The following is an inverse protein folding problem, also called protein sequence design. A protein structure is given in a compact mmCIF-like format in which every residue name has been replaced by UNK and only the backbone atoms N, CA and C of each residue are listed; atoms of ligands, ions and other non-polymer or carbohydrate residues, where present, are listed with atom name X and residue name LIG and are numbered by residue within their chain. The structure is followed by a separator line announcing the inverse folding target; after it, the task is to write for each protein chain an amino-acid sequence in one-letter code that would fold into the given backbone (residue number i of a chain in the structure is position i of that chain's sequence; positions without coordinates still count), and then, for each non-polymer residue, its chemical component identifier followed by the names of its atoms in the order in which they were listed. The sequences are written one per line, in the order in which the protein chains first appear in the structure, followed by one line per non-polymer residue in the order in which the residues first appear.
data_IF_011251933274
#
_entry.id   IF_011251933274
#
_cell.length_a   1.000
_cell.length_b   1.000
_cell.length_c   1.000
_cell.angle_alpha   90.00
_cell.angle_beta   90.00
_cell.angle_gamma   90.00
#
_symmetry.space_group_name_H-M   'P 1'
#
loop_
_entity.id
_entity.type
_entity.pdbx_description
1 polymer ?
#
# COMPACT_ATOMS: atom_id res chain seq x y z
N UNK A 1 12.47 12.92 -14.39
CA UNK A 1 13.51 11.96 -13.06
C UNK A 1 13.40 10.66 -13.61
N UNK A 2 14.53 10.08 -14.13
CA UNK A 2 14.76 8.71 -13.77
C UNK A 2 14.53 7.93 -12.51
N UNK A 3 13.46 6.92 -12.65
CA UNK A 3 12.80 6.54 -11.96
C UNK A 3 13.95 4.93 -11.35
N UNK A 4 14.64 5.60 -10.76
CA UNK A 4 16.13 4.17 -10.80
C UNK A 4 15.95 4.07 -9.75
N UNK A 5 15.69 4.61 -8.42
CA UNK A 5 15.89 4.42 -7.03
C UNK A 5 14.78 4.29 -6.19
N UNK A 6 13.71 3.76 -6.68
CA UNK A 6 12.26 3.42 -6.04
C UNK A 6 12.11 1.77 -5.62
N UNK A 7 12.47 1.48 -4.14
CA UNK A 7 11.86 0.07 -3.52
C UNK A 7 10.52 0.05 -3.93
N UNK A 8 10.03 -1.02 -4.18
CA UNK A 8 9.04 -0.71 -4.03
C UNK A 8 8.14 -2.66 -3.77
N UNK A 9 7.21 -2.75 -2.78
CA UNK A 9 6.65 -3.85 -2.70
C UNK A 9 5.28 -3.81 -2.36
N UNK A 10 5.10 -4.99 -3.10
CA UNK A 10 3.08 -5.05 -3.83
C UNK A 10 2.43 -6.08 -2.81
N UNK A 11 1.82 -5.85 -2.34
CA UNK A 11 0.42 -6.73 -1.71
C UNK A 11 -0.91 -6.62 -2.00
N UNK A 12 -1.14 -7.95 -2.56
CA UNK A 12 -2.02 -8.23 -3.40
C UNK A 12 -3.27 -9.13 -2.72
N UNK A 13 -4.29 -9.03 -2.47
CA UNK A 13 -5.26 -10.14 -2.17
C UNK A 13 -6.27 -10.52 -3.69
N UNK A 14 -5.85 -11.95 -4.08
CA UNK A 14 -6.88 -12.33 -5.15
C UNK A 14 -8.30 -13.11 -4.56
N UNK A 15 -9.39 -12.87 -4.79
CA UNK A 15 -10.43 -13.86 -4.03
C UNK A 15 -10.91 -15.27 -5.21
N UNK A 16 -9.56 -15.77 -5.62
CA UNK A 16 -9.72 -17.23 -6.33
C UNK A 16 -9.15 -18.37 -5.40
N UNK A 17 -10.19 -19.42 -6.11
CA UNK A 17 -9.74 -20.53 -4.74
C UNK A 17 -8.65 -21.34 -5.17
N UNK A 18 -8.05 -21.17 -6.32
CA UNK A 18 -6.47 -21.64 -6.96
C UNK A 18 -5.35 -21.02 -5.98
N UNK A 19 -4.33 -21.77 -5.77
CA UNK A 19 -3.32 -21.56 -4.61
C UNK A 19 -1.71 -21.17 -5.19
N UNK A 20 -1.08 -20.49 -6.30
CA UNK A 20 0.18 -20.17 -6.33
C UNK A 20 0.19 -19.26 -7.49
N UNK A 21 0.06 -17.92 -7.10
CA UNK A 21 1.01 -17.20 -7.48
C UNK A 21 2.08 -16.67 -7.19
N UNK A 22 3.01 -16.99 -8.05
CA UNK A 22 4.42 -16.55 -7.81
C UNK A 22 4.66 -15.43 -6.87
N UNK A 23 5.12 -15.87 -5.63
CA UNK A 23 5.34 -15.05 -5.06
C UNK A 23 6.89 -14.51 -4.99
N UNK A 24 7.40 -12.92 -5.26
CA UNK A 24 8.96 -12.62 -5.00
C UNK A 24 9.01 -12.04 -3.54
N UNK A 25 10.25 -11.49 -3.69
CA UNK A 25 10.40 -10.68 -2.42
C UNK A 25 9.81 -8.67 -2.37
N UNK A 26 9.34 -8.57 -3.90
CA UNK A 26 8.90 -7.42 -4.08
C UNK A 26 7.33 -7.56 -4.24
N UNK A 27 6.54 -9.08 -4.35
CA UNK A 27 5.15 -9.24 -4.75
C UNK A 27 4.47 -10.37 -4.32
N UNK A 28 3.63 -10.01 -3.41
CA UNK A 28 3.40 -10.76 -2.42
C UNK A 28 2.04 -10.69 -2.84
N UNK A 29 1.01 -11.54 -3.36
CA UNK A 29 -0.01 -11.92 -3.64
C UNK A 29 -0.95 -13.32 -2.91
N UNK A 30 -1.65 -13.36 -2.52
CA UNK A 30 -2.25 -14.42 -1.53
C UNK A 30 -3.88 -14.39 -1.51
N UNK A 31 -4.17 -15.23 -1.41
CA UNK A 31 -5.83 -15.85 -1.69
C UNK A 31 -6.26 -15.95 -0.89
N UNK A 32 -7.64 -16.37 -0.31
CA UNK A 32 -8.48 -16.89 0.64
C UNK A 32 -7.91 -18.06 1.63
N UNK A 33 -6.78 -18.99 0.77
CA UNK A 33 -6.78 -20.19 1.78
C UNK A 33 -5.44 -19.87 3.03
N UNK A 34 -5.13 -18.76 2.25
CA UNK A 34 -3.64 -17.71 3.06
C UNK A 34 -4.39 -16.89 4.27
N UNK A 35 -5.58 -17.17 4.58
CA UNK A 35 -6.12 -16.39 5.45
C UNK A 35 -7.03 -17.06 6.96
N UNK A 36 -6.86 -16.80 7.74
CA UNK A 36 -7.28 -16.97 9.37
C UNK A 36 -8.78 -17.16 8.61
N UNK A 37 -9.43 -17.76 9.88
CA UNK A 37 -11.19 -17.66 10.16
C UNK A 37 -11.89 -16.48 10.09
N UNK A 38 -10.97 -15.15 10.74
CA UNK A 38 -11.19 -13.85 10.53
C UNK A 38 -10.84 -13.07 9.44
N UNK A 39 -9.92 -13.92 8.61
CA UNK A 39 -10.04 -12.99 7.50
C UNK A 39 -8.52 -12.36 7.44
N UNK A 40 -7.49 -12.77 8.88
CA UNK A 40 -6.46 -12.36 8.93
C UNK A 40 -5.61 -13.27 8.01
N UNK A 41 -4.13 -12.21 7.11
CA UNK A 41 -3.74 -12.86 6.11
C UNK A 41 -2.43 -13.66 7.17
N UNK A 42 -1.97 -15.17 6.90
CA UNK A 42 -1.15 -16.00 7.42
C UNK A 42 0.04 -15.30 7.79
N UNK A 43 0.94 -15.87 8.57
CA UNK A 43 2.57 -15.18 8.98
C UNK A 43 3.11 -15.26 8.39
N UNK A 44 3.00 -16.06 7.25
CA UNK A 44 4.41 -16.32 5.88
C UNK A 44 4.09 -14.91 5.20
N UNK A 45 2.57 -14.39 5.23
CA UNK A 45 2.49 -13.03 4.44
C UNK A 45 2.14 -12.07 5.19
N UNK A 46 2.79 -12.08 6.65
CA UNK A 46 2.34 -11.02 7.63
C UNK A 46 3.97 -10.25 8.09
N UNK A 47 4.89 -11.89 8.08
CA UNK A 47 6.02 -11.49 8.94
C UNK A 47 7.08 -10.49 7.79
N UNK A 48 6.95 -10.25 6.53
CA UNK A 48 7.87 -9.76 5.61
C UNK A 48 7.03 -7.93 6.12
N UNK A 49 6.23 -7.69 6.05
CA UNK A 49 5.23 -6.93 6.37
C UNK A 49 5.93 -6.17 7.71
N UNK A 50 5.79 -6.92 8.53
CA UNK A 50 6.60 -6.73 10.17
C UNK A 50 8.02 -6.30 10.07
N UNK A 51 8.54 -6.80 9.50
CA UNK A 51 9.96 -6.26 9.00
C UNK A 51 10.45 -5.41 8.70
N UNK A 52 9.57 -4.59 7.72
CA UNK A 52 9.99 -3.35 6.73
C UNK A 52 9.39 -2.44 7.63
N UNK A 53 9.85 -0.84 6.80
CA UNK A 53 9.74 0.13 7.22
C UNK A 53 9.05 0.95 6.09
N UNK A 54 8.32 1.38 5.81
CA UNK A 54 8.07 2.05 4.49
C UNK A 54 7.46 3.47 4.22
N UNK A 55 8.55 4.72 3.47
CA UNK A 55 8.12 5.83 3.17
C UNK A 55 7.10 6.20 3.67
N UNK A 56 6.51 5.41 2.48
CA UNK A 56 4.69 5.63 1.69
C UNK A 56 4.07 4.63 1.85
N UNK A 57 3.26 4.15 1.98
CA UNK A 57 1.59 3.04 1.63
C UNK A 57 0.54 3.87 1.18
N UNK A 58 0.51 3.12 -0.19
CA UNK A 58 -0.46 3.56 -0.92
C UNK A 58 -1.50 2.74 -1.28
N UNK A 59 -2.63 2.56 -0.24
CA UNK A 59 -3.85 1.77 -0.90
C UNK A 59 -4.69 2.55 -2.00
N UNK A 60 -4.70 1.04 -2.97
CA UNK A 60 -5.15 1.66 -4.03
C UNK A 60 -7.00 0.48 -4.35
N UNK A 61 -7.13 0.17 -2.94
CA UNK A 61 -8.01 -0.97 -3.32
C UNK A 61 -9.65 0.67 -2.99
N UNK A 62 -10.45 0.72 -4.16
CA UNK A 62 -11.57 1.26 -4.41
C UNK A 62 -12.71 0.53 -3.12
N UNK A 63 -12.31 -0.68 -3.09
CA UNK A 63 -13.44 -0.98 -1.91
C UNK A 63 -12.82 -1.73 -0.68
N UNK A 64 -13.29 -1.71 0.98
CA UNK A 64 -12.42 -2.15 1.51
C UNK A 64 -12.67 -3.57 1.67
N UNK A 65 -11.58 -4.13 1.56
CA UNK A 65 -11.42 -5.46 2.00
C UNK A 65 -10.67 -5.80 3.20
N UNK A 66 -11.23 -6.45 4.22
CA UNK A 66 -10.85 -7.20 5.48
C UNK A 66 -8.99 -7.64 5.24
N UNK A 67 -8.99 -8.71 4.72
CA UNK A 67 -7.21 -8.61 4.16
C UNK A 67 -6.82 -7.80 4.11
N UNK A 68 -7.03 -7.04 3.16
CA UNK A 68 -6.24 -5.78 3.01
C UNK A 68 -6.17 -5.04 4.12
N UNK A 69 -7.09 -4.45 4.64
CA UNK A 69 -7.26 -3.70 5.60
C UNK A 69 -6.14 -4.10 6.97
N UNK A 70 -6.14 -5.55 7.12
CA UNK A 70 -4.88 -6.21 8.23
C UNK A 70 -3.51 -5.86 7.57
N UNK A 71 -3.33 -5.61 6.34
CA UNK A 71 -2.10 -5.34 5.91
C UNK A 71 -1.64 -3.68 5.92
N UNK A 72 -2.75 -2.68 5.70
CA UNK A 72 -2.54 -1.11 6.16
C UNK A 72 -1.87 -1.15 7.66
N UNK A 73 -3.22 -1.80 8.05
CA UNK A 73 -2.49 -1.70 10.03
C UNK A 73 -1.24 -1.97 10.49
N UNK A 74 -0.89 -2.92 9.71
CA UNK A 74 0.69 -3.65 10.59
C UNK A 74 1.48 -3.15 9.39
N UNK A 75 1.69 -2.56 8.28
CA UNK A 75 2.46 -1.96 7.38
C UNK A 75 3.03 -0.39 8.45
N UNK A 76 4.01 -0.32 8.48
CA UNK A 76 4.77 0.39 9.41
C UNK A 76 5.59 1.54 8.08
N UNK A 77 4.61 2.75 8.46
CA UNK A 77 4.90 3.31 7.14
C UNK A 77 4.77 5.30 7.90
N UNK A 78 5.64 6.10 7.85
CA UNK A 78 5.70 7.63 8.03
C UNK A 78 4.36 8.01 6.95
N UNK A 79 4.08 7.47 5.89
CA UNK A 79 2.97 8.10 5.00
C UNK A 79 1.77 7.15 4.66
N UNK A 80 0.59 7.40 4.95
CA UNK A 80 -0.60 6.42 4.23
C UNK A 80 -1.16 7.48 3.02
N UNK A 81 -1.44 7.29 2.26
CA UNK A 81 -2.22 7.15 1.50
C UNK A 81 -3.10 6.43 0.74
N UNK A 82 -4.49 6.56 0.34
CA UNK A 82 -5.74 5.82 0.51
C UNK A 82 -6.93 6.71 -0.92
N UNK A 83 -7.26 5.59 -1.65
CA UNK A 83 -8.35 5.78 -2.67
C UNK A 83 -9.75 6.13 -1.74
N UNK A 84 -9.77 5.92 -0.54
CA UNK A 84 -11.18 6.20 0.24
C UNK A 84 -10.53 6.67 1.85
N UNK A 85 -11.38 7.54 2.27
CA UNK A 85 -11.58 8.25 3.81
C UNK A 85 -12.13 7.24 4.51
N UNK A 86 -11.40 6.23 5.01
CA UNK A 86 -11.58 5.40 6.06
C UNK A 86 -11.23 6.39 7.53
N UNK A 87 -11.96 6.57 8.20
CA UNK A 87 -11.85 6.98 9.64
C UNK A 87 -10.80 6.05 10.75
N UNK A 88 -11.14 5.14 10.49
CA UNK A 88 -10.01 4.17 11.51
C UNK A 88 -8.17 4.20 10.64
N UNK A 89 -8.26 4.73 9.68
CA UNK A 89 -6.38 4.72 9.41
C UNK A 89 -6.41 6.15 9.34
N UNK A 90 -5.21 6.47 9.62
CA UNK A 90 -4.79 7.90 9.50
C UNK A 90 -3.89 8.05 8.54
N UNK A 91 -4.80 8.07 7.28
CA UNK A 91 -4.29 8.44 5.52
C UNK A 91 -4.34 10.23 5.85
N UNK A 92 -2.54 10.39 5.12
CA UNK A 92 -1.87 11.83 5.20
C UNK A 92 -3.05 12.16 3.78
N UNK A 93 -3.04 11.19 2.86
CA UNK A 93 -4.07 12.16 1.26
C UNK A 93 -4.49 11.04 1.10
N UNK A 94 -5.64 11.38 0.40
CA UNK A 94 -6.79 10.64 -0.65
C UNK A 94 -6.97 10.79 -2.12
N UNK A 95 -6.62 9.59 -2.55
CA UNK A 95 -6.52 9.32 -4.61
C UNK A 95 -7.68 9.25 -4.83
N UNK A 96 -7.74 10.20 -5.71
CA UNK A 96 -9.01 10.43 -6.51
C UNK A 96 -8.88 9.12 -7.67
N UNK A 97 -9.82 7.71 -7.64
CA UNK A 97 -9.44 6.95 -8.38
C UNK A 97 -10.99 7.03 -9.54
N UNK A 98 -12.05 7.85 -9.34
CA UNK A 98 -12.82 7.59 -10.19
C UNK A 98 -12.36 7.72 -11.86
N UNK A 99 -11.47 8.15 -12.23
CA UNK A 99 -10.83 7.85 -13.37
C UNK A 99 -10.35 7.02 -13.43
N UNK A 100 -10.10 6.17 -14.40
CA UNK A 100 -9.69 4.56 -15.08
C UNK A 100 -8.30 4.95 -16.15
N UNK A 101 -7.84 6.54 -15.71
CA UNK A 101 -6.69 6.68 -16.38
C UNK A 101 -5.27 6.14 -15.29
N UNK A 102 -4.71 5.47 -15.47
CA UNK A 102 -3.64 4.62 -14.49
C UNK A 102 -2.39 5.94 -15.02
N UNK A 103 -2.29 6.60 -16.26
CA UNK A 103 -1.73 7.83 -15.64
C UNK A 103 -2.20 8.90 -14.99
N UNK A 104 -3.67 9.06 -14.73
CA UNK A 104 -3.67 10.33 -13.89
C UNK A 104 -3.41 9.44 -12.04
N UNK A 105 -3.73 8.65 -11.95
CA UNK A 105 -3.20 8.49 -10.57
C UNK A 105 -1.72 8.07 -10.38
N UNK A 106 -1.22 7.77 -11.54
CA UNK A 106 0.56 8.06 -11.22
C UNK A 106 0.85 9.24 -11.15
N UNK A 107 0.23 10.43 -11.62
CA UNK A 107 0.19 11.63 -11.49
C UNK A 107 -0.25 12.26 -10.09
N UNK A 108 -0.99 11.79 -9.52
CA UNK A 108 -1.36 12.12 -7.77
C UNK A 108 -0.02 11.70 -7.27
N UNK A 109 0.44 10.30 -7.44
CA UNK A 109 1.05 9.59 -6.38
C UNK A 109 2.01 11.14 -6.74
N UNK A 110 3.26 10.93 -7.81
CA UNK A 110 3.90 12.01 -8.22
C UNK A 110 3.47 13.42 -7.82
N UNK A 111 2.65 14.15 -7.69
CA UNK A 111 2.15 15.12 -6.78
C UNK A 111 2.57 15.13 -5.36
N UNK A 112 2.24 14.48 -5.14
CA UNK A 112 1.99 13.76 -2.99
C UNK A 112 3.35 13.87 -2.45
N UNK A 113 4.17 12.69 -3.78
CA UNK A 113 5.62 12.49 -3.01
C UNK A 113 6.30 13.62 -2.99
N UNK A 114 6.43 14.64 -4.44
CA UNK A 114 6.96 15.63 -4.37
C UNK A 114 6.46 16.40 -3.26
N UNK A 115 4.94 16.80 -3.00
CA UNK A 115 4.78 17.76 -1.60
C UNK A 115 5.09 17.64 -0.42
N UNK A 116 5.47 16.12 0.26
CA UNK A 116 6.42 15.36 1.06
C UNK A 116 7.66 15.90 1.30
N UNK A 117 8.45 15.19 -0.37
CA UNK A 117 9.80 15.83 -0.16
C UNK A 117 9.98 17.32 -0.17
N UNK A 118 9.56 18.34 -1.09
CA UNK A 118 9.32 19.47 -0.30
C UNK A 118 8.83 20.05 1.00
N UNK A 119 8.07 19.44 1.67
CA UNK A 119 8.18 19.82 2.69
C UNK A 119 8.85 19.37 4.13
N UNK A 120 9.23 18.62 4.36
CA UNK A 120 10.76 17.59 4.19
C UNK A 120 11.96 19.08 4.65
N UNK A 121 12.24 19.60 3.04
CA UNK A 121 13.45 20.01 3.08
C UNK A 121 13.09 21.27 3.70
N UNK A 122 11.76 22.20 3.67
CA UNK A 122 11.00 23.32 4.27
C UNK A 122 11.45 22.87 5.72
N UNK A 123 10.69 21.95 6.16
CA UNK A 123 11.14 21.58 7.71
C UNK A 123 12.43 21.19 8.15
N UNK A 124 13.27 20.64 7.24
CA UNK A 124 14.52 20.18 7.74
C UNK A 124 15.94 21.47 7.83
N UNK A 125 14.92 23.11 7.62
CA UNK A 125 15.81 24.03 7.95
C UNK A 125 15.12 24.62 9.35
N UNK A 126 15.70 23.91 10.51
CA UNK A 126 16.52 24.61 11.79
C UNK A 126 17.47 23.24 12.55
#
# INVERSE_FOLDING_TARGET
MKASNIDATIYCYVRRKSTVIEQTTKRIVFARKQLSFLGRPQEDIMKPLQTMEFDVVFDLTRKSYIPVLYILMEAKAISYCSTDIRKDLRFNFVLNTDSTDDIFVLDQFRYYLNKINNNLINNGIK
#
